data_IF_544854840446
#
_entry.id   IF_544854840446
#
_cell.length_a   1.000
_cell.length_b   1.000
_cell.length_c   1.000
_cell.angle_alpha   90.00
_cell.angle_beta   90.00
_cell.angle_gamma   90.00
#
_symmetry.space_group_name_H-M   'P 1'
#
loop_
_entity.id
_entity.type
_entity.pdbx_description
1 polymer ?
#
# COMPACT_ATOMS: atom_id res chain seq x y z
N UNK A 1 -25.27 17.04 -4.89
CA UNK A 1 -25.78 15.93 -5.42
C UNK A 1 -25.43 14.87 -4.48
N UNK A 2 -26.19 14.12 -3.72
CA UNK A 2 -26.05 13.36 -2.47
C UNK A 2 -25.87 12.12 -2.88
N UNK A 3 -26.27 11.28 -3.85
CA UNK A 3 -25.64 9.89 -4.49
C UNK A 3 -24.21 10.01 -5.37
N UNK A 4 -23.59 11.70 -5.44
CA UNK A 4 -22.01 11.24 -6.18
C UNK A 4 -21.53 11.24 -5.08
N UNK A 5 -21.30 12.44 -3.78
CA UNK A 5 -20.86 11.58 -2.25
C UNK A 5 -20.91 10.82 -1.73
N UNK A 6 -21.81 10.24 -2.14
CA UNK A 6 -21.62 8.37 -1.27
C UNK A 6 -20.58 7.77 -2.13
N UNK A 7 -20.56 8.02 -3.73
CA UNK A 7 -19.91 7.08 -4.32
C UNK A 7 -18.05 7.10 -4.40
N UNK A 8 -17.69 9.21 -4.14
CA UNK A 8 -16.78 8.65 -3.77
C UNK A 8 -16.21 8.62 -2.28
N UNK A 9 -17.32 8.54 -1.26
CA UNK A 9 -17.24 8.02 0.17
C UNK A 9 -16.60 6.26 0.06
N UNK A 10 -17.33 5.27 -0.80
CA UNK A 10 -16.97 4.41 -0.90
C UNK A 10 -15.92 4.32 -2.01
N UNK A 11 -15.35 4.88 -2.98
CA UNK A 11 -14.31 4.94 -3.22
C UNK A 11 -13.09 4.79 -2.52
N UNK A 12 -12.74 6.00 -1.55
CA UNK A 12 -12.22 6.22 -0.47
C UNK A 12 -11.99 4.87 0.84
N UNK A 13 -12.88 4.47 0.91
CA UNK A 13 -13.36 3.19 1.67
C UNK A 13 -12.51 2.07 0.97
N UNK A 14 -12.61 2.12 -0.02
CA UNK A 14 -12.05 0.97 -0.90
C UNK A 14 -10.43 1.38 -1.59
N UNK A 15 -10.25 2.15 -1.63
CA UNK A 15 -8.74 2.76 -1.59
C UNK A 15 -7.99 2.50 -0.53
N UNK A 16 -8.40 2.70 0.68
CA UNK A 16 -7.89 2.68 2.35
C UNK A 16 -7.74 1.53 2.35
N UNK A 17 -8.92 0.38 2.03
CA UNK A 17 -8.77 -1.15 2.43
C UNK A 17 -7.94 -1.93 1.63
N UNK A 18 -7.82 -0.81 0.32
CA UNK A 18 -6.24 -1.98 -0.65
C UNK A 18 -4.88 -1.39 0.04
N UNK A 19 -4.76 -0.21 0.08
CA UNK A 19 -3.51 0.14 0.69
C UNK A 19 -2.92 -0.02 2.27
N UNK A 20 -4.16 -0.68 3.26
CA UNK A 20 -3.59 -1.13 4.27
C UNK A 20 -3.47 -2.39 3.67
N UNK A 21 -4.44 -3.43 3.24
CA UNK A 21 -3.97 -5.13 2.27
C UNK A 21 -2.75 -4.87 1.88
N UNK A 22 -2.47 -4.25 1.52
CA UNK A 22 -0.89 -3.90 0.70
C UNK A 22 0.56 -3.32 1.90
N UNK A 23 -0.49 -2.56 2.63
CA UNK A 23 0.54 -2.17 3.81
C UNK A 23 0.84 -3.60 5.03
N UNK A 24 0.19 -4.46 4.95
CA UNK A 24 0.35 -5.93 5.64
C UNK A 24 0.83 -6.76 5.10
N UNK A 25 0.49 -7.27 3.27
CA UNK A 25 1.93 -7.57 2.99
C UNK A 25 2.93 -7.33 3.17
N UNK A 26 3.48 -6.04 2.65
CA UNK A 26 4.72 -5.51 3.33
C UNK A 26 5.02 -6.20 4.30
N UNK A 27 4.61 -5.93 5.81
CA UNK A 27 4.88 -6.39 6.85
C UNK A 27 5.07 -7.93 6.94
N UNK A 28 3.97 -8.65 6.71
CA UNK A 28 4.75 -10.05 6.52
C UNK A 28 5.76 -10.92 5.95
N UNK A 29 5.86 -9.86 4.22
CA UNK A 29 7.29 -10.28 3.86
C UNK A 29 8.68 -9.91 4.67
N UNK A 30 8.48 -8.93 5.53
CA UNK A 30 9.79 -8.49 6.62
C UNK A 30 9.70 -9.76 7.86
N UNK A 31 8.62 -9.74 8.54
CA UNK A 31 8.33 -10.51 9.14
C UNK A 31 8.78 -12.07 8.28
N UNK A 32 8.69 -12.96 7.20
CA UNK A 32 9.12 -13.69 6.70
C UNK A 32 10.20 -13.54 6.48
N UNK A 33 11.09 -12.92 6.52
CA UNK A 33 12.36 -12.79 6.05
C UNK A 33 13.66 -12.70 6.90
N UNK A 34 12.57 -12.66 8.26
CA UNK A 34 13.72 -12.84 9.21
C UNK A 34 13.56 -14.49 10.09
N UNK A 35 12.57 -15.07 9.33
CA UNK A 35 12.65 -16.39 9.10
C UNK A 35 13.23 -17.12 8.29
N UNK A 36 13.86 -16.63 7.38
CA UNK A 36 14.49 -17.11 6.77
C UNK A 36 13.74 -18.23 5.49
N UNK A 37 12.26 -17.95 5.44
CA UNK A 37 11.40 -19.04 5.18
C UNK A 37 11.58 -18.89 3.23
N UNK A 38 11.80 -20.33 2.89
CA UNK A 38 12.43 -20.34 1.71
C UNK A 38 10.96 -20.35 0.70
N UNK A 39 11.60 -19.05 -0.14
CA UNK A 39 10.36 -18.74 -1.72
C UNK A 39 9.71 -20.24 -2.48
N UNK A 40 10.20 -21.28 -2.07
CA UNK A 40 9.37 -22.32 -2.64
C UNK A 40 7.83 -22.90 -3.07
N UNK A 41 7.61 -21.87 -1.20
CA UNK A 41 6.53 -22.59 -1.01
C UNK A 41 5.49 -21.50 -1.73
N UNK A 42 4.51 -22.04 -2.56
CA UNK A 42 3.38 -21.17 -2.99
C UNK A 42 3.24 -19.92 -2.93
N UNK A 43 2.49 -20.31 -1.84
CA UNK A 43 2.08 -18.78 -1.08
C UNK A 43 2.96 -18.01 -0.33
N UNK A 44 4.42 -18.24 0.10
CA UNK A 44 5.61 -17.24 -0.40
C UNK A 44 5.84 -16.33 -1.36
N UNK A 45 5.78 -17.48 -2.03
CA UNK A 45 6.34 -16.80 -3.84
C UNK A 45 4.92 -15.70 -4.10
N UNK A 46 3.66 -16.34 -4.21
CA UNK A 46 2.56 -15.30 -4.16
C UNK A 46 2.85 -13.82 -3.29
N UNK A 47 3.18 -13.81 -2.88
CA UNK A 47 3.44 -12.68 -1.64
C UNK A 47 4.74 -11.83 -2.25
N UNK A 48 5.16 -12.47 -2.38
CA UNK A 48 6.82 -11.55 -3.01
C UNK A 48 6.42 -10.93 -4.47
N UNK A 49 5.62 -11.97 -5.25
CA UNK A 49 5.27 -11.52 -6.86
C UNK A 49 4.13 -9.99 -6.67
N UNK A 50 2.92 -10.24 -5.66
CA UNK A 50 2.45 -9.18 -5.37
C UNK A 50 2.91 -7.77 -4.64
N UNK A 51 4.21 -8.03 -3.78
CA UNK A 51 5.00 -7.20 -3.49
C UNK A 51 6.05 -6.64 -4.39
N UNK A 52 6.64 -7.49 -5.01
CA UNK A 52 8.03 -6.80 -6.02
C UNK A 52 7.73 -6.11 -6.20
N UNK A 53 6.52 -5.78 -7.74
CA UNK A 53 6.16 -4.67 -8.27
C UNK A 53 6.16 -3.16 -7.48
N UNK A 54 6.29 -3.05 -5.67
CA UNK A 54 6.48 -2.15 -4.92
C UNK A 54 7.82 -2.17 -4.59
N UNK A 55 8.82 -2.72 -4.46
CA UNK A 55 9.78 -2.60 -3.74
C UNK A 55 10.77 -2.45 -4.74
N UNK A 56 10.34 -3.38 -6.11
CA UNK A 56 11.57 -3.24 -7.06
C UNK A 56 12.37 -1.95 -7.58
N UNK A 57 11.61 -0.45 -7.81
CA UNK A 57 11.72 0.21 -8.08
C UNK A 57 12.80 1.14 -6.57
N UNK A 58 12.30 0.57 -5.48
CA UNK A 58 13.54 1.23 -4.39
C UNK A 58 14.49 0.66 -4.32
N UNK A 59 14.21 -0.64 -4.50
CA UNK A 59 16.00 -1.75 -4.65
C UNK A 59 16.62 -0.85 -5.81
N UNK A 60 16.72 -0.35 -6.51
CA UNK A 60 17.40 0.74 -7.43
C UNK A 60 18.46 1.94 -6.60
N UNK A 61 17.96 2.13 -5.64
CA UNK A 61 18.64 2.78 -4.54
C UNK A 61 19.66 1.99 -3.85
N UNK A 62 20.94 2.94 -3.53
CA UNK A 62 21.59 2.37 -2.57
C UNK A 62 21.55 2.05 -0.93
N UNK A 63 19.50 1.27 -0.83
CA UNK A 63 19.27 1.17 0.45
C UNK A 63 19.62 -0.24 1.21
N UNK A 64 20.09 -0.84 0.41
CA UNK A 64 20.87 -2.31 1.10
C UNK A 64 22.19 -1.84 1.98
N UNK A 65 22.33 -2.53 3.30
CA UNK A 65 23.35 -2.06 4.08
C UNK A 65 23.57 -3.35 4.55
N UNK A 66 24.37 -4.19 3.98
CA UNK A 66 25.06 -5.52 4.24
C UNK A 66 23.85 -6.37 3.85
N UNK A 67 23.16 -7.31 4.95
CA UNK A 67 22.12 -8.26 4.30
C UNK A 67 20.78 -7.69 4.38
N UNK A 68 21.01 -6.40 4.82
CA UNK A 68 19.45 -5.69 5.54
C UNK A 68 19.14 -4.97 4.26
N UNK A 69 17.39 -4.90 4.07
CA UNK A 69 17.18 -4.22 3.02
C UNK A 69 16.04 -3.60 3.46
N UNK A 70 16.56 -2.12 3.44
CA UNK A 70 15.61 -0.60 3.39
C UNK A 70 14.79 -0.49 2.72
N UNK A 71 14.43 -0.80 1.55
CA UNK A 71 13.70 -0.70 0.70
C UNK A 71 12.32 -0.48 0.90
N UNK A 72 11.67 -1.52 2.41
CA UNK A 72 10.11 -1.39 2.38
C UNK A 72 10.15 -0.15 3.56
N UNK A 73 10.51 0.46 4.18
CA UNK A 73 10.92 1.56 4.37
C UNK A 73 10.11 2.38 3.67
N UNK A 74 10.75 2.61 2.39
CA UNK A 74 9.99 3.57 1.63
C UNK A 74 8.95 3.26 1.09
N UNK A 75 8.77 2.06 0.75
CA UNK A 75 7.41 1.03 1.01
C UNK A 75 6.00 1.64 1.54
N UNK A 76 6.59 2.12 2.53
CA UNK A 76 5.46 2.25 3.73
C UNK A 76 5.18 3.52 3.60
N UNK A 77 6.53 4.43 3.21
CA UNK A 77 5.94 6.11 3.60
C UNK A 77 5.21 6.09 2.27
N UNK A 78 5.95 5.75 1.59
CA UNK A 78 4.78 5.50 -0.60
C UNK A 78 3.37 5.24 -0.08
N UNK A 79 3.45 4.10 0.51
CA UNK A 79 1.78 4.08 0.75
C UNK A 79 1.04 4.84 1.82
N UNK A 80 1.46 4.88 3.03
CA UNK A 80 0.87 6.25 3.93
C UNK A 80 0.61 7.08 3.04
N UNK A 81 2.09 7.83 2.44
CA UNK A 81 1.17 9.04 1.62
C UNK A 81 0.49 8.75 0.27
N UNK A 82 0.11 7.77 0.02
CA UNK A 82 -0.91 7.32 -1.32
C UNK A 82 -2.08 7.08 -0.46
N UNK A 83 -1.75 6.73 0.67
CA UNK A 83 -3.74 6.53 1.29
C UNK A 83 -4.15 8.09 1.44
N UNK A 84 -2.88 8.73 2.41
CA UNK A 84 -3.36 10.29 2.97
C UNK A 84 -3.97 11.20 1.69
N UNK A 85 -3.37 11.29 0.44
CA UNK A 85 -3.36 11.69 -0.67
C UNK A 85 -4.46 11.32 -1.22
N UNK A 86 -4.79 9.65 -1.72
CA UNK A 86 -5.49 9.86 -2.85
C UNK A 86 -7.01 9.66 -2.16
N UNK A 87 -7.18 9.27 -0.96
CA UNK A 87 -8.35 9.20 0.12
C UNK A 87 -8.74 10.71 0.35
N UNK A 88 -7.26 11.50 0.77
CA UNK A 88 -7.89 12.69 1.15
C UNK A 88 -8.30 13.40 0.35
N UNK A 89 -7.93 12.87 -1.50
CA UNK A 89 -9.08 13.59 -2.50
C UNK A 89 -10.49 13.71 -2.25
N UNK A 90 -10.32 12.62 -2.66
CA UNK A 90 -11.96 11.18 -3.00
C UNK A 90 -12.71 11.89 -1.31
N UNK A 91 -12.25 11.84 -0.44
CA UNK A 91 -13.07 12.63 0.88
C UNK A 91 -13.35 13.80 0.73
N UNK A 92 -12.58 14.60 -0.15
CA UNK A 92 -12.81 16.76 -0.08
C UNK A 92 -13.61 16.47 -1.38
N UNK A 93 -13.89 16.06 -2.46
CA UNK A 93 -14.59 15.46 -3.72
C UNK A 93 -15.93 15.53 -2.73
N UNK A 94 -16.37 14.25 -1.71
CA UNK A 94 -17.58 13.55 -1.34
C UNK A 94 -17.93 15.04 -0.63
N UNK A 95 -17.67 15.66 0.30
CA UNK A 95 -17.74 16.91 0.87
C UNK A 95 -18.03 18.02 -0.07
N UNK A 96 -17.55 18.43 -0.77
CA UNK A 96 -17.45 19.09 -2.31
C UNK A 96 -19.62 18.53 -2.84
N UNK A 97 -19.83 17.49 -2.94
CA UNK A 97 -21.02 16.94 -4.09
C UNK A 97 -21.91 16.76 -2.79
N UNK A 98 -21.17 16.42 -1.62
CA UNK A 98 -22.40 16.27 -0.96
C UNK A 98 -22.95 17.55 -0.14
N UNK A 99 -22.18 18.82 0.12
CA UNK A 99 -22.82 20.01 0.63
C UNK A 99 -23.10 20.82 -0.50
N UNK A 100 -23.12 20.58 -1.30
CA UNK A 100 -23.79 20.85 -2.54
C UNK A 100 -25.22 20.63 -2.84
N UNK A 101 -26.10 20.19 -1.73
CA UNK A 101 -27.12 19.20 -1.79
C UNK A 101 -27.57 19.75 -0.86
#
# INVERSE_FOLDING_TARGET
>A
MFILGQLFVSLAVLFSMLFKVIYFLLVIRIVLSWFQVSSYSDLVSVLYRMTDPILLPFRRLPLQIGMIDFSPILAFLLISFLDSFVVGILRQLAYQFGAAA
#
